data_IF_810050849631
#
_entry.id   IF_810050849631
#
_cell.length_a   1.000
_cell.length_b   1.000
_cell.length_c   1.000
_cell.angle_alpha   90.00
_cell.angle_beta   90.00
_cell.angle_gamma   90.00
#
_symmetry.space_group_name_H-M   'P 1'
#
loop_
_entity.id
_entity.type
_entity.pdbx_description
1 polymer ?
#
# COMPACT_ATOMS: atom_id res chain seq x y z
N UNK A 1 7.37 -21.38 71.07
CA UNK A 1 7.56 -20.50 70.34
C UNK A 1 7.36 -21.01 68.96
N UNK A 2 6.87 -20.72 67.62
CA UNK A 2 6.57 -21.39 66.28
C UNK A 2 8.01 -20.48 65.72
N UNK A 3 8.30 -21.06 64.73
CA UNK A 3 9.25 -20.33 63.79
C UNK A 3 9.13 -20.84 62.49
N UNK A 4 7.95 -20.47 62.02
CA UNK A 4 7.47 -20.62 60.32
C UNK A 4 7.80 -20.05 59.64
N UNK A 5 8.79 -20.92 59.01
CA UNK A 5 9.87 -20.85 57.59
C UNK A 5 8.78 -20.75 56.41
N UNK A 6 7.75 -19.62 55.74
CA UNK A 6 7.34 -20.27 54.87
C UNK A 6 8.05 -20.00 53.33
N UNK A 7 7.95 -21.38 52.52
CA UNK A 7 9.07 -21.62 51.48
C UNK A 7 8.44 -20.43 50.27
N UNK A 8 8.66 -20.18 50.05
CA UNK A 8 8.99 -19.10 48.85
C UNK A 8 8.99 -19.90 47.53
N UNK A 9 7.97 -20.20 47.07
CA UNK A 9 8.37 -20.81 45.61
C UNK A 9 8.16 -19.93 44.09
N UNK A 10 9.27 -19.88 43.36
CA UNK A 10 9.44 -19.02 42.78
C UNK A 10 9.25 -19.66 41.43
N UNK A 11 7.81 -19.75 40.90
CA UNK A 11 6.73 -19.96 39.68
C UNK A 11 8.10 -18.97 38.57
N UNK A 12 8.67 -19.41 37.99
CA UNK A 12 8.81 -19.13 36.78
C UNK A 12 8.16 -18.95 35.43
N UNK A 13 7.24 -17.89 35.42
CA UNK A 13 6.38 -17.63 34.26
C UNK A 13 7.37 -17.58 33.20
N UNK A 14 7.27 -18.45 32.14
CA UNK A 14 7.69 -18.11 31.22
C UNK A 14 7.08 -17.47 30.32
N UNK A 15 7.62 -16.19 29.70
CA UNK A 15 6.75 -15.06 28.62
C UNK A 15 7.36 -15.87 28.09
N UNK A 16 5.83 -16.39 27.04
CA UNK A 16 6.22 -16.81 25.49
C UNK A 16 5.83 -16.01 24.88
N UNK A 17 7.31 -15.54 24.36
CA UNK A 17 7.26 -14.57 22.90
C UNK A 17 6.71 -14.90 21.82
N UNK A 18 5.03 -14.82 21.75
CA UNK A 18 4.32 -15.08 20.55
C UNK A 18 5.08 -13.72 19.88
N UNK A 19 6.18 -13.84 18.83
CA UNK A 19 6.33 -12.98 18.20
C UNK A 19 5.42 -13.47 17.43
N UNK A 20 4.50 -12.97 17.04
CA UNK A 20 3.09 -12.59 16.09
C UNK A 20 4.76 -12.38 14.56
N UNK A 21 4.70 -13.20 13.79
CA UNK A 21 4.80 -13.40 12.75
C UNK A 21 4.18 -12.30 12.05
N UNK A 22 4.36 -10.77 11.95
CA UNK A 22 3.84 -10.26 10.74
C UNK A 22 3.56 -10.25 9.58
N UNK A 23 2.56 -10.97 8.79
CA UNK A 23 2.24 -11.71 7.75
C UNK A 23 2.00 -10.43 7.18
N UNK A 24 2.57 -9.53 6.73
CA UNK A 24 3.41 -8.95 5.49
C UNK A 24 2.63 -9.54 4.51
N UNK A 25 1.41 -9.13 3.99
CA UNK A 25 0.44 -9.51 2.95
C UNK A 25 0.89 -8.96 1.61
N UNK A 26 1.43 -10.27 0.82
CA UNK A 26 2.09 -9.05 -0.59
C UNK A 26 0.54 -9.69 -1.48
N UNK A 27 0.56 -8.37 -2.01
CA UNK A 27 -0.62 -7.68 -3.32
C UNK A 27 -0.20 -8.33 -4.44
N UNK A 28 -0.70 -8.66 -5.29
CA UNK A 28 -0.86 -9.14 -6.72
C UNK A 28 -1.74 -8.50 -7.33
N UNK A 29 -1.29 -8.18 -8.52
CA UNK A 29 -1.83 -7.12 -9.66
C UNK A 29 -3.64 -7.86 -9.48
N UNK A 30 -3.71 -9.30 -9.35
CA UNK A 30 -4.89 -9.73 -9.28
C UNK A 30 -5.39 -9.50 -8.61
N UNK A 31 -4.85 -9.55 -7.27
CA UNK A 31 -5.27 -9.27 -5.62
C UNK A 31 -6.08 -7.60 -5.42
N UNK A 32 -5.05 -6.42 -6.36
CA UNK A 32 -5.56 -5.25 -6.33
C UNK A 32 -7.04 -4.94 -6.88
N UNK A 33 -7.63 -5.64 -7.92
CA UNK A 33 -8.78 -5.40 -8.15
C UNK A 33 -10.07 -6.45 -7.28
N UNK A 34 -10.95 -5.84 -7.04
CA UNK A 34 -12.42 -6.00 -5.91
C UNK A 34 -13.36 -7.23 -6.94
N UNK A 35 -12.93 -7.07 -8.31
CA UNK A 35 -13.40 -8.30 -9.01
C UNK A 35 -12.95 -9.98 -8.54
N UNK A 36 -11.49 -9.67 -9.07
CA UNK A 36 -10.69 -10.91 -8.33
C UNK A 36 -10.20 -11.24 -7.13
N UNK A 37 -10.51 -10.19 -5.60
CA UNK A 37 -10.96 -9.95 -4.43
C UNK A 37 -10.98 -9.54 -3.44
N UNK A 38 -12.42 -9.85 -2.56
CA UNK A 38 -13.31 -9.20 -2.21
C UNK A 38 -12.51 -7.86 -1.08
N UNK A 39 -11.29 -8.15 -1.27
CA UNK A 39 -10.76 -7.06 -0.08
C UNK A 39 -10.23 -6.13 -0.75
N UNK A 40 -10.17 -6.40 -2.33
CA UNK A 40 -9.34 -5.27 -3.52
C UNK A 40 -9.51 -4.27 -2.85
N UNK A 41 -8.65 -3.02 -3.82
CA UNK A 41 -8.78 -1.91 -3.64
C UNK A 41 -9.15 -1.14 -4.91
N UNK A 42 -9.96 -1.26 -5.63
CA UNK A 42 -10.20 -0.81 -6.48
C UNK A 42 -10.95 -1.49 -7.73
N UNK A 43 -12.14 -1.01 -8.24
CA UNK A 43 -12.46 -2.02 -9.65
C UNK A 43 -11.57 -1.24 -10.89
N UNK A 44 -11.67 -2.44 -12.09
CA UNK A 44 -11.27 -2.55 -13.31
C UNK A 44 -11.64 -1.13 -13.78
N UNK A 45 -12.58 -0.89 -13.95
CA UNK A 45 -13.39 0.26 -14.41
C UNK A 45 -12.72 1.41 -14.05
N UNK A 46 -13.12 1.51 -12.90
CA UNK A 46 -12.66 2.93 -12.77
C UNK A 46 -11.18 2.91 -12.42
N UNK A 47 -10.15 2.03 -12.29
CA UNK A 47 -8.96 2.49 -12.36
C UNK A 47 -8.74 2.65 -13.79
N UNK A 48 -8.99 2.09 -15.02
CA UNK A 48 -9.48 2.39 -16.21
C UNK A 48 -9.76 3.94 -16.73
N UNK A 49 -11.02 4.26 -15.95
CA UNK A 49 -11.41 5.97 -16.65
C UNK A 49 -10.00 6.73 -15.34
N UNK A 50 -9.79 6.08 -14.25
CA UNK A 50 -8.66 7.21 -13.55
C UNK A 50 -7.59 7.11 -14.74
N UNK A 51 -6.89 6.16 -14.91
CA UNK A 51 -5.51 6.10 -16.18
C UNK A 51 -6.02 7.10 -17.10
N UNK A 52 -7.23 7.24 -17.56
CA UNK A 52 -7.47 8.08 -18.72
C UNK A 52 -7.84 9.71 -18.44
N UNK A 53 -7.98 9.43 -17.24
CA UNK A 53 -7.83 11.22 -16.80
C UNK A 53 -6.77 11.70 -15.89
N UNK A 54 -5.58 10.98 -16.36
CA UNK A 54 -4.42 11.41 -15.72
C UNK A 54 -3.80 12.67 -16.74
N UNK A 55 -3.34 13.62 -16.19
CA UNK A 55 -1.82 14.03 -17.44
C UNK A 55 -1.36 13.41 -17.59
N UNK A 56 -0.20 13.62 -18.55
CA UNK A 56 1.07 13.01 -18.89
C UNK A 56 2.17 12.74 -17.81
N UNK A 57 2.18 13.91 -16.79
CA UNK A 57 3.05 14.59 -15.67
C UNK A 57 2.48 13.33 -14.98
N UNK A 58 1.46 13.37 -14.49
CA UNK A 58 0.55 12.25 -13.55
C UNK A 58 0.62 10.75 -13.93
N UNK A 59 0.65 10.70 -15.18
CA UNK A 59 0.90 9.32 -15.29
C UNK A 59 2.18 8.46 -15.16
N UNK A 60 3.23 9.70 -15.81
CA UNK A 60 4.98 9.70 -15.04
C UNK A 60 4.94 9.38 -13.72
N UNK A 61 4.53 10.23 -12.70
CA UNK A 61 4.35 9.76 -11.48
C UNK A 61 3.70 8.30 -10.95
N UNK A 62 2.75 8.15 -11.24
CA UNK A 62 1.87 7.27 -10.91
C UNK A 62 3.06 5.82 -11.47
N UNK A 63 3.38 5.79 -12.47
CA UNK A 63 4.30 4.73 -12.75
C UNK A 63 5.23 4.56 -12.04
N UNK A 64 6.55 6.11 -11.32
CA UNK A 64 7.48 5.80 -10.95
C UNK A 64 7.05 5.73 -9.59
N UNK A 65 5.58 5.93 -9.02
CA UNK A 65 5.35 5.32 -7.73
C UNK A 65 5.42 3.79 -7.38
N UNK A 66 4.73 3.19 -8.94
CA UNK A 66 4.49 1.44 -9.04
C UNK A 66 5.96 1.19 -8.70
N UNK A 67 7.05 1.63 -9.52
CA UNK A 67 7.64 1.07 -9.55
C UNK A 67 8.80 1.26 -8.25
N UNK A 68 8.72 2.34 -7.34
CA UNK A 68 9.12 2.32 -6.17
C UNK A 68 8.72 1.65 -5.19
N UNK A 69 7.48 1.54 -5.12
CA UNK A 69 6.85 0.64 -4.09
C UNK A 69 6.96 -0.75 -4.12
N UNK A 70 7.11 -1.17 -5.37
CA UNK A 70 7.67 -2.50 -5.84
C UNK A 70 8.83 -2.60 -5.44
N UNK A 71 9.91 -2.07 -5.40
CA UNK A 71 11.72 -1.90 -4.94
C UNK A 71 11.47 -1.82 -3.11
N UNK A 72 10.45 -1.37 -3.23
CA UNK A 72 10.36 -1.57 -1.82
C UNK A 72 11.25 -0.22 -1.00
N UNK A 73 10.99 0.99 -1.65
CA UNK A 73 10.99 2.00 -1.06
C UNK A 73 10.32 2.54 -0.27
N UNK A 74 10.70 2.87 0.81
CA UNK A 74 9.80 3.81 2.03
C UNK A 74 9.63 5.39 1.60
N UNK A 75 8.19 5.81 2.15
CA UNK A 75 8.11 7.24 1.96
C UNK A 75 8.45 7.76 3.17
N UNK A 76 8.35 9.11 3.57
CA UNK A 76 8.74 10.19 3.79
C UNK A 76 8.34 11.19 4.33
N UNK A 77 6.62 10.84 4.03
CA UNK A 77 5.53 11.81 4.70
C UNK A 77 4.42 10.96 4.85
N UNK A 78 3.42 11.02 5.97
CA UNK A 78 1.85 10.71 5.98
C UNK A 78 1.61 11.19 4.54
N UNK A 79 0.50 10.16 3.97
CA UNK A 79 0.51 10.50 2.76
C UNK A 79 -1.51 10.72 3.22
N UNK A 80 -1.78 11.74 2.52
CA UNK A 80 -2.82 12.12 2.58
C UNK A 80 -3.88 13.19 1.77
N UNK A 81 -5.08 13.16 1.30
CA UNK A 81 -5.26 14.06 0.30
C UNK A 81 -5.32 15.41 0.87
N UNK A 82 -4.95 16.28 0.13
CA UNK A 82 -4.68 17.44 -0.28
C UNK A 82 -5.21 18.38 -1.04
N UNK A 83 -6.16 19.41 -1.10
CA UNK A 83 -6.83 20.28 -1.90
C UNK A 83 -5.74 20.89 -2.40
N UNK A 84 -5.54 20.40 -4.06
CA UNK A 84 -4.59 21.94 -4.69
C UNK A 84 -5.98 23.36 -5.04
N UNK A 85 -5.44 24.17 -4.84
CA UNK A 85 -6.38 25.40 -4.96
C UNK A 85 -5.64 25.55 -7.00
N UNK A 86 -5.13 25.24 -7.47
CA UNK A 86 -4.60 25.21 -8.79
C UNK A 86 -5.47 24.72 -9.64
N UNK A 87 -5.55 23.29 -9.42
CA UNK A 87 -6.08 22.15 -10.33
C UNK A 87 -7.24 22.14 -9.89
N UNK A 88 -8.39 21.87 -8.61
CA UNK A 88 -9.21 22.55 -7.61
C UNK A 88 -9.31 20.87 -7.39
N UNK A 89 -8.23 20.05 -7.56
CA UNK A 89 -8.68 18.84 -7.19
C UNK A 89 -7.94 18.23 -6.05
N UNK A 90 -8.20 17.33 -5.15
CA UNK A 90 -7.87 16.61 -4.83
C UNK A 90 -6.43 16.12 -4.55
N UNK A 91 -5.53 16.35 -4.46
CA UNK A 91 -4.24 15.55 -4.58
C UNK A 91 -3.39 14.70 -3.97
N UNK A 92 -2.88 13.61 -4.30
CA UNK A 92 -1.92 13.47 -3.36
C UNK A 92 -0.40 13.10 -3.24
N UNK A 93 0.20 13.70 -2.31
CA UNK A 93 1.62 14.11 -2.33
C UNK A 93 2.71 13.03 -1.69
N UNK A 94 3.60 12.14 -2.67
CA UNK A 94 4.51 11.42 -2.01
C UNK A 94 5.85 11.94 -2.06
N UNK A 95 6.74 11.54 -0.81
CA UNK A 95 7.98 12.01 -0.64
C UNK A 95 8.82 10.36 -0.28
N UNK A 96 9.39 9.68 -1.73
CA UNK A 96 9.89 8.68 -1.55
C UNK A 96 11.46 8.71 -1.19
N UNK A 97 12.08 7.61 -0.39
CA UNK A 97 13.37 8.03 0.04
C UNK A 97 14.15 7.21 -0.66
N UNK A 98 14.88 7.54 -1.76
CA UNK A 98 15.94 6.66 -2.11
C UNK A 98 17.44 6.49 -1.17
N UNK A 99 18.36 5.81 -1.25
CA UNK A 99 19.62 5.54 -1.08
C UNK A 99 20.18 7.04 -1.36
N UNK A 100 20.17 8.03 -2.04
CA UNK A 100 20.96 9.00 -2.32
C UNK A 100 19.80 10.49 -2.37
N UNK A 101 18.51 10.00 -2.60
CA UNK A 101 18.09 11.62 -3.17
C UNK A 101 16.68 11.49 -2.48
N UNK A 102 15.52 12.22 -2.44
CA UNK A 102 14.23 12.22 -2.08
C UNK A 102 13.84 12.67 -3.45
N UNK A 103 12.57 11.76 -3.48
CA UNK A 103 11.56 12.41 -5.10
C UNK A 103 10.54 12.56 -4.52
N UNK A 104 9.77 13.52 -5.08
CA UNK A 104 8.69 13.80 -4.64
C UNK A 104 7.35 14.05 -5.74
N UNK A 105 6.54 12.89 -5.40
CA UNK A 105 5.34 12.39 -6.53
C UNK A 105 4.60 13.08 -6.56
N UNK A 106 3.81 13.19 -7.66
CA UNK A 106 2.01 13.68 -7.21
C UNK A 106 1.27 13.09 -8.08
N UNK A 107 0.10 12.67 -7.58
CA UNK A 107 -1.26 12.09 -8.30
C UNK A 107 -2.75 12.51 -8.00
N UNK A 108 -3.20 12.59 -8.90
CA UNK A 108 -5.14 12.85 -8.14
C UNK A 108 -5.17 11.70 -7.34
N UNK A 109 -6.28 12.37 -6.43
CA UNK A 109 -6.43 11.00 -4.95
C UNK A 109 -7.53 10.55 -5.86
N UNK A 110 -7.35 8.91 -5.41
CA UNK A 110 -7.87 7.96 -5.58
C UNK A 110 -7.88 6.95 -4.54
N UNK A 111 -9.55 6.52 -3.63
CA UNK A 111 -9.55 6.53 -2.70
C UNK A 111 -8.84 4.61 -2.42
N UNK A 112 -9.00 4.01 -3.28
CA UNK A 112 -8.54 2.76 -3.24
C UNK A 112 -6.71 2.76 -3.49
N UNK A 113 -6.18 3.75 -4.16
CA UNK A 113 -4.69 3.99 -4.10
C UNK A 113 -4.70 4.38 -2.66
N UNK A 114 -4.74 5.02 -2.45
CA UNK A 114 -4.73 6.07 -1.36
C UNK A 114 -4.99 4.71 0.15
N UNK A 115 -5.38 3.53 0.14
CA UNK A 115 -5.96 2.99 1.34
C UNK A 115 -4.26 2.27 1.24
N UNK A 116 -4.35 1.63 -0.15
CA UNK A 116 -3.31 0.46 -0.41
C UNK A 116 -2.25 1.27 -0.41
N UNK A 117 -1.45 2.47 -0.52
CA UNK A 117 -0.08 3.21 -0.40
C UNK A 117 -0.42 3.45 1.79
N UNK A 118 -1.34 3.85 1.82
CA UNK A 118 -1.08 3.53 3.54
C UNK A 118 -1.06 2.12 4.24
N UNK A 119 -1.33 1.65 3.38
CA UNK A 119 -1.58 -0.05 4.37
C UNK A 119 0.16 -0.14 3.66
N UNK A 120 0.48 0.54 2.94
CA UNK A 120 1.99 -0.37 2.35
C UNK A 120 3.18 0.68 3.49
N UNK A 121 2.79 1.51 3.69
CA UNK A 121 3.15 2.82 4.38
C UNK A 121 3.17 2.36 5.70
N UNK A 122 2.78 1.70 6.52
CA UNK A 122 2.20 0.99 7.75
C UNK A 122 2.97 -0.38 7.54
N UNK A 123 3.45 -1.20 6.56
CA UNK A 123 4.27 -2.50 6.48
C UNK A 123 2.72 -3.78 6.79
N UNK A 124 1.76 -3.28 6.32
CA UNK A 124 0.88 -3.97 6.42
C UNK A 124 0.43 -5.18 5.25
N UNK A 125 1.05 -3.90 4.39
CA UNK A 125 1.01 -4.82 2.84
C UNK A 125 2.52 -4.99 2.07
N UNK A 126 2.91 -5.47 1.04
CA UNK A 126 3.66 -5.07 0.13
C UNK A 126 3.13 -5.22 -1.10
N UNK A 127 3.65 -4.09 -2.03
CA UNK A 127 3.46 -4.58 -3.92
C UNK A 127 4.31 -4.68 -4.38
N UNK A 128 4.36 -5.90 -5.26
CA UNK A 128 5.37 -6.89 -5.67
C UNK A 128 4.62 -6.91 -7.07
N UNK A 129 3.74 -5.57 -7.87
CA UNK A 129 3.36 -6.14 -8.88
C UNK A 129 4.03 -4.39 -9.58
N UNK A 130 4.01 -4.22 -11.17
CA UNK A 130 3.92 -3.35 -11.98
C UNK A 130 2.40 -2.21 -12.92
N UNK A 131 3.21 -0.99 -13.23
CA UNK A 131 1.76 -0.16 -13.27
C UNK A 131 1.48 -1.03 -14.50
N UNK A 132 2.15 -2.00 -15.96
CA UNK A 132 2.07 -2.84 -17.03
C UNK A 132 1.26 -4.00 -16.47
N UNK A 133 2.08 -4.74 -15.23
CA UNK A 133 0.66 -5.76 -15.13
C UNK A 133 -0.66 -5.27 -14.88
N UNK A 134 -1.28 -4.39 -13.90
CA UNK A 134 -2.30 -4.29 -13.29
C UNK A 134 -3.13 -3.52 -14.70
N UNK A 135 -1.91 -3.02 -15.88
CA UNK A 135 -2.84 -2.01 -17.36
C UNK A 135 -3.21 -3.66 -17.74
N UNK A 136 -2.24 -4.68 -17.81
CA UNK A 136 -2.48 -6.52 -18.53
C UNK A 136 -4.23 -6.78 -18.04
N UNK A 137 -4.45 -6.90 -16.89
CA UNK A 137 -5.33 -7.13 -15.71
C UNK A 137 -6.50 -6.70 -16.88
N UNK A 138 -6.58 -5.44 -16.45
CA UNK A 138 -7.38 -4.57 -17.43
C UNK A 138 -7.88 -4.82 -18.83
N UNK A 139 -6.86 -5.26 -19.63
CA UNK A 139 -7.39 -5.76 -21.27
C UNK A 139 -7.77 -6.93 -21.24
N UNK A 140 -7.46 -7.67 -20.22
CA UNK A 140 -7.67 -9.05 -20.54
C UNK A 140 -9.94 -9.54 -19.92
N UNK A 141 -9.94 -8.40 -19.23
CA UNK A 141 -11.36 -8.49 -19.06
C UNK A 141 -11.76 -7.94 -20.89
N UNK A 142 -11.01 -7.36 -21.51
CA UNK A 142 -12.16 -7.00 -22.61
C UNK A 142 -12.04 -8.25 -23.93
N UNK A 143 -11.21 -9.05 -23.50
CA UNK A 143 -10.90 -10.09 -24.25
C UNK A 143 -12.10 -11.36 -24.28
N UNK A 144 -12.81 -11.01 -22.68
CA UNK A 144 -13.76 -12.06 -22.71
C UNK A 144 -14.99 -12.08 -22.49
N UNK A 145 -15.15 -10.95 -23.19
CA UNK A 145 -16.82 -10.42 -23.66
C UNK A 145 -16.97 -10.84 -25.29
N UNK A 146 -15.92 -11.11 -25.87
CA UNK A 146 -16.25 -11.61 -27.39
C UNK A 146 -15.85 -12.62 -27.86
#
# INVERSE_FOLDING_TARGET
>A
MNKHFAAFGQTATARSTNRASNIVNTVTAKQFFIEDNVNGYLTKERFISYGQSLTDSEAEHLEDLFKFTSQGCSFNNVIKPKFDRINGEEMLWFKVKLTRATINLRIPNLDGLLRLLTEYQLGKTQINFSLDELKAECQSMTEEQN
#
